data_IF_016060738407
#
_entry.id   IF_016060738407
#
_cell.length_a   1.000
_cell.length_b   1.000
_cell.length_c   1.000
_cell.angle_alpha   90.00
_cell.angle_beta   90.00
_cell.angle_gamma   90.00
#
_symmetry.space_group_name_H-M   'P 1'
#
loop_
_entity.id
_entity.type
_entity.pdbx_description
1 polymer ?
#
# COMPACT_ATOMS: atom_id res chain seq x y z
N UNK A 1 -21.09 -48.82 22.81
CA UNK A 1 -19.79 -48.87 22.56
C UNK A 1 -19.13 -47.82 21.40
N UNK A 2 -17.36 -47.62 22.59
CA UNK A 2 -16.85 -46.11 22.67
C UNK A 2 -16.28 -45.52 21.45
N UNK A 3 -16.81 -44.52 20.41
CA UNK A 3 -16.25 -44.01 19.67
C UNK A 3 -14.78 -43.87 20.05
N UNK A 4 -13.96 -44.39 19.15
CA UNK A 4 -12.24 -43.70 19.57
C UNK A 4 -12.26 -42.58 18.69
N UNK A 5 -11.71 -41.56 19.37
CA UNK A 5 -11.10 -40.50 18.79
C UNK A 5 -9.85 -40.52 18.26
N UNK A 6 -9.56 -40.09 16.95
CA UNK A 6 -8.04 -40.02 16.17
C UNK A 6 -7.63 -38.51 16.46
N UNK A 7 -5.93 -38.50 17.49
CA UNK A 7 -5.82 -37.43 17.48
C UNK A 7 -5.27 -36.74 15.97
N UNK A 8 -6.29 -35.54 15.76
CA UNK A 8 -5.71 -34.74 14.86
C UNK A 8 -4.01 -33.79 14.86
N UNK A 9 -3.09 -34.24 14.39
CA UNK A 9 -2.14 -34.02 14.31
C UNK A 9 -2.20 -32.01 13.62
N UNK A 10 -1.43 -31.41 14.85
CA UNK A 10 -1.84 -29.91 14.70
C UNK A 10 -0.83 -29.28 13.50
N UNK A 11 -1.49 -28.59 12.47
CA UNK A 11 -0.61 -28.55 11.47
C UNK A 11 0.90 -27.52 11.77
N UNK A 12 1.46 -27.76 10.68
CA UNK A 12 3.03 -27.03 10.98
C UNK A 12 2.57 -24.82 11.08
N UNK A 13 2.95 -24.53 11.91
CA UNK A 13 2.74 -23.14 12.35
C UNK A 13 2.94 -22.24 11.21
N UNK A 14 2.14 -21.23 11.43
CA UNK A 14 1.91 -20.22 10.11
C UNK A 14 3.92 -19.85 9.71
N UNK A 15 4.41 -20.03 8.43
CA UNK A 15 5.46 -19.91 8.04
C UNK A 15 5.25 -18.34 7.28
N UNK A 16 5.92 -17.13 7.57
CA UNK A 16 5.36 -16.02 7.02
C UNK A 16 6.45 -16.27 5.54
N UNK A 17 5.52 -16.14 4.68
CA UNK A 17 5.82 -15.83 2.73
C UNK A 17 7.14 -15.32 2.83
N UNK A 18 7.73 -15.79 2.20
CA UNK A 18 9.08 -15.04 1.65
C UNK A 18 9.26 -13.68 1.04
N UNK A 19 8.02 -13.08 0.70
CA UNK A 19 7.90 -12.04 0.65
C UNK A 19 7.42 -11.08 1.78
N UNK A 20 6.60 -11.76 3.32
CA UNK A 20 7.16 -11.11 4.45
C UNK A 20 8.62 -11.11 5.54
N UNK A 21 9.06 -11.96 4.68
CA UNK A 21 10.88 -12.12 5.23
C UNK A 21 11.78 -11.57 4.30
N UNK A 22 11.05 -10.65 3.03
CA UNK A 22 11.91 -9.50 2.04
C UNK A 22 11.56 -7.68 2.53
N UNK A 23 12.04 -8.31 4.04
CA UNK A 23 11.83 -6.64 4.58
C UNK A 23 12.54 -4.82 4.07
N UNK A 24 13.34 -5.19 3.17
CA UNK A 24 14.20 -4.05 2.14
C UNK A 24 13.56 -3.11 2.46
N UNK A 25 11.99 -3.70 1.52
CA UNK A 25 10.84 -2.58 1.33
C UNK A 25 10.32 -1.94 2.07
N UNK A 26 10.40 -2.32 3.28
CA UNK A 26 9.98 -1.77 5.00
C UNK A 26 11.36 -0.81 5.65
N UNK A 27 12.41 -0.70 5.26
CA UNK A 27 13.28 -0.32 5.61
C UNK A 27 13.66 1.32 5.65
N UNK A 28 12.98 2.39 6.69
CA UNK A 28 12.83 3.43 6.51
C UNK A 28 11.34 3.94 6.32
N UNK A 29 10.19 3.12 6.36
CA UNK A 29 9.32 3.01 5.75
C UNK A 29 8.43 2.66 6.43
N UNK A 30 8.60 3.10 8.14
CA UNK A 30 7.66 2.21 9.41
C UNK A 30 6.94 3.58 9.86
N UNK A 31 6.03 3.37 10.44
CA UNK A 31 5.34 4.41 11.07
C UNK A 31 5.93 5.57 12.10
N UNK A 32 7.03 4.82 12.66
CA UNK A 32 8.20 5.42 13.52
C UNK A 32 9.06 6.62 12.51
N UNK A 33 9.07 5.71 11.17
CA UNK A 33 10.07 6.85 10.56
C UNK A 33 9.25 8.00 10.13
N UNK A 34 7.98 7.40 9.41
CA UNK A 34 6.83 9.04 8.99
C UNK A 34 6.62 10.13 10.05
N UNK A 35 6.60 9.40 11.35
CA UNK A 35 6.46 10.53 12.91
C UNK A 35 8.13 11.10 12.91
N UNK A 36 8.98 10.53 12.66
CA UNK A 36 10.11 11.77 12.84
C UNK A 36 10.16 12.19 11.07
N UNK A 37 10.09 11.98 10.13
CA UNK A 37 9.94 12.67 9.28
C UNK A 37 9.15 13.91 9.11
N UNK A 38 7.81 13.76 9.49
CA UNK A 38 6.81 14.61 9.79
C UNK A 38 7.33 15.67 10.44
N UNK A 39 8.04 15.23 11.72
CA UNK A 39 8.80 16.10 12.92
C UNK A 39 9.57 17.46 12.39
N UNK A 40 10.54 16.41 11.44
CA UNK A 40 12.25 16.84 10.82
C UNK A 40 12.18 17.70 9.68
N UNK A 41 11.26 17.35 8.67
CA UNK A 41 11.45 17.28 6.99
C UNK A 41 9.96 18.49 6.38
N UNK A 42 9.19 17.79 6.50
CA UNK A 42 7.58 18.26 5.91
C UNK A 42 7.09 18.47 6.63
N UNK A 43 6.27 20.01 5.86
CA UNK A 43 4.90 20.22 6.42
C UNK A 43 3.98 19.64 6.42
N UNK A 44 2.16 19.44 6.72
CA UNK A 44 1.23 18.86 6.64
C UNK A 44 0.99 19.24 4.99
N UNK A 45 1.11 20.25 4.43
CA UNK A 45 0.98 20.30 3.29
C UNK A 45 1.61 20.19 2.52
N UNK A 46 3.07 19.84 2.42
CA UNK A 46 3.79 18.49 2.02
C UNK A 46 3.83 17.25 1.80
N UNK A 47 2.41 16.60 2.71
CA UNK A 47 1.91 15.08 2.89
C UNK A 47 0.73 14.96 1.65
N UNK A 48 0.67 14.08 1.05
CA UNK A 48 -0.04 13.27 0.41
C UNK A 48 -0.31 11.75 0.94
N UNK A 49 -1.50 11.27 1.25
CA UNK A 49 -1.73 9.83 1.08
C UNK A 49 -2.22 9.19 -0.22
N UNK A 50 -1.64 7.88 -0.44
CA UNK A 50 -2.07 7.69 -2.10
C UNK A 50 -2.28 5.91 -1.31
N UNK A 51 -3.41 5.76 -1.99
CA UNK A 51 -3.88 3.82 -2.50
C UNK A 51 -4.16 3.76 -3.42
N UNK A 52 -4.10 2.69 -3.63
CA UNK A 52 -4.51 1.63 -4.75
C UNK A 52 -6.12 0.78 -4.86
N UNK A 53 -6.96 1.10 -5.10
CA UNK A 53 -8.17 0.41 -5.02
C UNK A 53 -8.03 -0.63 -6.44
N UNK A 54 -8.25 -1.80 -5.51
CA UNK A 54 -8.69 -2.92 -6.31
C UNK A 54 -10.78 -3.25 -6.78
N UNK A 55 -10.24 -3.25 -8.37
CA UNK A 55 -11.83 -3.26 -8.87
C UNK A 55 -12.40 -4.98 -8.02
N UNK A 56 -13.84 -4.86 -8.19
CA UNK A 56 -14.28 -6.56 -7.16
C UNK A 56 -13.62 -8.03 -8.44
N UNK A 57 -13.85 -7.46 -9.65
CA UNK A 57 -13.00 -8.80 -10.37
C UNK A 57 -11.41 -9.10 -10.14
N UNK A 58 -10.91 -8.04 -8.90
CA UNK A 58 -9.05 -8.45 -9.14
C UNK A 58 -8.24 -8.39 -10.40
N UNK A 59 -8.90 -8.17 -11.11
CA UNK A 59 -8.20 -8.30 -12.93
C UNK A 59 -8.17 -6.66 -13.43
N UNK A 60 -7.54 -6.16 -14.27
CA UNK A 60 -7.71 -4.73 -14.97
C UNK A 60 -7.24 -3.93 -14.13
N UNK A 61 -8.12 -2.76 -14.49
CA UNK A 61 -8.31 -1.39 -14.55
C UNK A 61 -7.66 -0.98 -12.54
N UNK A 62 -6.70 -0.08 -12.27
CA UNK A 62 -7.35 0.34 -11.03
C UNK A 62 -7.23 1.79 -10.45
N UNK A 63 -7.88 2.18 -9.85
CA UNK A 63 -8.29 3.44 -9.07
C UNK A 63 -6.74 3.79 -7.73
N UNK A 64 -6.01 4.64 -8.68
CA UNK A 64 -4.88 4.83 -7.54
C UNK A 64 -5.73 6.72 -7.22
N UNK A 65 -5.71 7.02 -5.67
CA UNK A 65 -6.74 7.90 -4.84
C UNK A 65 -4.98 8.31 -4.70
N UNK A 66 -5.23 9.98 -4.75
CA UNK A 66 -4.02 10.50 -4.11
C UNK A 66 -5.08 11.78 -2.98
N UNK A 67 -5.20 11.45 -1.66
CA UNK A 67 -5.59 12.66 -0.92
C UNK A 67 -4.28 13.49 -0.40
N UNK A 68 -4.54 14.64 -0.52
CA UNK A 68 -4.23 16.10 0.32
C UNK A 68 -4.55 16.39 1.59
N UNK A 69 -3.65 16.30 3.04
CA UNK A 69 -4.37 16.23 4.13
C UNK A 69 -4.63 17.30 4.64
N UNK A 70 -4.03 18.27 4.17
CA UNK A 70 -4.13 19.72 4.57
C UNK A 70 -5.70 20.24 4.04
N UNK A 71 -5.78 19.94 3.14
CA UNK A 71 -7.32 20.59 2.22
C UNK A 71 -8.31 19.01 2.25
N UNK A 72 -8.04 18.07 2.51
CA UNK A 72 -8.76 16.86 2.47
C UNK A 72 -9.34 16.69 0.80
N UNK A 73 -9.01 17.43 -0.35
CA UNK A 73 -9.00 17.07 -1.61
C UNK A 73 -8.51 16.16 -2.30
N UNK A 74 -9.33 14.82 -2.29
CA UNK A 74 -8.80 13.52 -3.04
C UNK A 74 -8.65 13.86 -4.69
N UNK A 75 -7.72 13.78 -5.33
CA UNK A 75 -7.48 13.03 -6.88
C UNK A 75 -7.60 11.72 -7.07
N UNK A 76 -8.44 11.72 -8.40
CA UNK A 76 -8.85 10.05 -8.66
C UNK A 76 -8.17 9.69 -10.06
N UNK A 77 -7.10 8.86 -10.16
CA UNK A 77 -6.87 8.54 -11.42
C UNK A 77 -7.22 6.52 -11.73
N UNK A 78 -8.04 6.34 -12.83
CA UNK A 78 -8.43 4.98 -13.41
C UNK A 78 -6.78 4.82 -14.32
N UNK A 79 -6.09 3.90 -13.82
CA UNK A 79 -4.91 3.28 -14.31
C UNK A 79 -5.15 2.19 -14.87
N UNK A 80 -4.26 1.68 -15.63
CA UNK A 80 -4.66 0.31 -17.12
C UNK A 80 -3.87 -0.69 -15.86
N UNK A 81 -3.35 -0.90 -14.86
CA UNK A 81 -3.20 -2.28 -13.70
C UNK A 81 -2.61 -1.10 -12.64
N UNK A 82 -1.60 -2.20 -12.09
CA UNK A 82 -1.58 -1.68 -10.55
C UNK A 82 0.34 -1.71 -10.46
N UNK A 83 0.60 -1.93 -11.46
CA UNK A 83 1.81 -1.90 -11.60
C UNK A 83 2.67 -0.38 -11.46
N UNK A 84 4.04 -0.52 -10.69
CA UNK A 84 5.05 0.41 -10.07
C UNK A 84 5.18 1.86 -11.30
N UNK A 85 5.01 0.71 -12.55
CA UNK A 85 5.18 2.39 -13.55
C UNK A 85 4.03 2.90 -14.13
N UNK A 86 2.77 2.14 -13.89
CA UNK A 86 1.26 2.91 -14.23
C UNK A 86 1.10 3.99 -13.54
N UNK A 87 1.92 3.67 -12.00
CA UNK A 87 1.59 4.74 -11.02
C UNK A 87 2.69 6.00 -11.77
N UNK A 88 3.46 5.65 -11.19
CA UNK A 88 4.55 6.95 -11.97
C UNK A 88 4.12 7.95 -13.33
N UNK A 89 3.70 6.90 -14.12
CA UNK A 89 2.89 7.78 -15.07
C UNK A 89 2.04 9.21 -14.73
N UNK A 90 0.70 8.32 -14.28
CA UNK A 90 -0.11 9.12 -13.18
C UNK A 90 0.89 9.94 -12.34
N UNK A 91 1.71 9.94 -11.79
CA UNK A 91 2.25 10.71 -10.91
C UNK A 91 3.44 11.87 -12.07
N UNK A 92 3.88 11.38 -13.28
CA UNK A 92 4.72 12.59 -14.17
C UNK A 92 3.71 13.55 -14.83
N UNK A 93 2.37 12.99 -15.01
CA UNK A 93 1.13 14.19 -15.54
C UNK A 93 0.81 15.17 -14.42
N UNK A 94 1.25 14.38 -13.23
CA UNK A 94 0.51 15.59 -11.46
C UNK A 94 1.85 16.62 -12.20
N UNK A 95 3.51 16.44 -12.02
CA UNK A 95 4.00 17.11 -11.88
C UNK A 95 4.56 18.13 -13.22
N UNK A 96 3.94 17.47 -14.59
CA UNK A 96 4.09 18.42 -15.69
C UNK A 96 3.22 19.93 -15.73
N UNK A 97 2.24 20.10 -15.10
CA UNK A 97 0.83 20.70 -15.11
C UNK A 97 1.48 21.96 -14.06
N UNK A 98 2.52 21.74 -13.02
CA UNK A 98 3.01 22.75 -12.30
C UNK A 98 4.44 23.11 -12.96
N UNK A 99 4.94 23.32 -14.17
CA UNK A 99 6.16 23.88 -14.76
C UNK A 99 4.92 25.21 -15.89
#
# INVERSE_FOLDING_TARGET
MRRKTGYKKRGKGHQPSLGFANVEFRQGRTYTDFEYAMKAKYTEDEVVEMDTVKGVREQGKRLLTIIFRRNNVMLLFLMPDGKAESVKGCLTILRQDWE
#
